data_IF_924281876914
#
_entry.id   IF_924281876914
#
_cell.length_a   1.000
_cell.length_b   1.000
_cell.length_c   1.000
_cell.angle_alpha   90.00
_cell.angle_beta   90.00
_cell.angle_gamma   90.00
#
_symmetry.space_group_name_H-M   'P 1'
#
loop_
_entity.id
_entity.type
_entity.pdbx_description
1 polymer ?
#
# COMPACT_ATOMS: atom_id res chain seq x y z
N UNK A 1 -3.42 15.70 4.43
CA UNK A 1 -3.70 16.00 3.32
C UNK A 1 -4.91 15.19 2.59
N UNK A 2 -5.44 15.62 3.02
CA UNK A 2 -7.65 14.88 2.70
C UNK A 2 -7.29 13.60 1.53
N UNK A 3 -8.23 12.81 0.98
CA UNK A 3 -7.89 11.71 0.49
C UNK A 3 -8.64 12.43 -1.20
N UNK A 4 -9.36 13.59 -0.99
CA UNK A 4 -9.55 14.63 -2.40
C UNK A 4 -8.88 15.54 -3.38
N UNK A 5 -7.57 15.50 -2.01
CA UNK A 5 -6.43 15.79 -2.16
C UNK A 5 -5.04 15.02 -3.27
N UNK A 6 -5.85 14.01 -3.33
CA UNK A 6 -4.54 12.78 -3.92
C UNK A 6 -3.65 13.22 -4.70
N UNK A 7 -4.28 13.91 -5.57
CA UNK A 7 -3.72 14.18 -6.96
C UNK A 7 -2.77 15.34 -7.14
N UNK A 8 -1.98 15.77 -5.38
CA UNK A 8 -0.62 16.34 -5.17
C UNK A 8 0.11 15.65 -5.00
N UNK A 9 0.12 14.21 -5.40
CA UNK A 9 1.18 12.88 -5.46
C UNK A 9 1.79 13.32 -7.06
N UNK A 10 0.73 12.88 -7.88
CA UNK A 10 1.12 13.42 -9.19
C UNK A 10 2.11 14.64 -9.66
N UNK A 11 2.31 15.65 -8.91
CA UNK A 11 2.91 16.77 -8.85
C UNK A 11 4.34 16.21 -9.00
N UNK A 12 5.16 16.94 -9.81
CA UNK A 12 6.57 16.97 -9.46
C UNK A 12 7.19 17.15 -8.45
N UNK A 13 8.58 16.52 -7.69
CA UNK A 13 9.32 16.49 -6.48
C UNK A 13 8.55 15.74 -5.39
N UNK A 14 8.30 16.41 -4.35
CA UNK A 14 7.64 15.44 -3.11
C UNK A 14 7.88 16.81 -2.11
N UNK A 15 6.61 16.13 -1.54
CA UNK A 15 6.08 17.52 -0.60
C UNK A 15 6.79 17.49 0.68
N UNK A 16 6.59 18.87 1.66
CA UNK A 16 7.48 18.71 2.52
C UNK A 16 7.54 17.19 3.63
N UNK A 17 6.88 17.10 4.05
CA UNK A 17 6.83 15.41 4.95
C UNK A 17 6.46 13.97 3.86
N UNK A 18 7.41 13.75 3.20
CA UNK A 18 6.77 12.05 2.53
C UNK A 18 7.10 11.13 3.29
N UNK A 19 8.15 11.39 4.85
CA UNK A 19 7.83 9.94 5.99
C UNK A 19 7.48 10.65 6.88
N UNK A 20 6.54 10.19 7.84
CA UNK A 20 6.28 10.41 9.61
C UNK A 20 4.88 10.61 9.69
N UNK A 21 4.45 10.14 10.62
CA UNK A 21 2.87 10.25 10.96
C UNK A 21 2.72 11.71 11.81
N UNK A 22 0.96 12.04 11.77
CA UNK A 22 0.41 13.25 12.78
C UNK A 22 -0.40 13.16 12.84
N UNK A 23 -1.42 13.67 13.20
CA UNK A 23 -2.70 13.57 13.96
C UNK A 23 -3.48 14.99 12.89
N UNK A 24 -4.67 14.74 11.79
CA UNK A 24 -5.20 16.46 11.39
C UNK A 24 -6.63 16.78 12.44
N UNK A 25 -6.85 18.09 12.41
CA UNK A 25 -7.81 18.52 13.46
C UNK A 25 -9.00 17.48 13.05
N UNK A 26 -9.29 16.46 12.88
CA UNK A 26 -10.55 15.81 12.62
C UNK A 26 -9.87 14.63 13.64
N UNK A 27 -9.05 14.75 14.01
CA UNK A 27 -8.69 13.15 14.69
C UNK A 27 -7.92 12.18 14.32
N UNK A 28 -8.21 12.42 12.83
CA UNK A 28 -7.51 11.20 11.93
C UNK A 28 -5.92 10.88 12.12
N UNK A 29 -5.77 9.92 11.93
CA UNK A 29 -3.91 9.97 11.78
C UNK A 29 -3.70 9.59 10.66
N UNK A 30 -2.66 10.40 10.12
CA UNK A 30 -2.54 10.33 8.87
C UNK A 30 -0.58 9.80 9.14
N UNK A 31 -0.17 8.58 8.31
CA UNK A 31 0.73 8.10 8.05
C UNK A 31 1.06 8.13 6.53
N UNK A 32 2.64 8.52 6.26
CA UNK A 32 3.27 8.39 5.17
C UNK A 32 4.65 8.39 5.39
N UNK A 33 5.27 7.15 4.10
CA UNK A 33 6.18 6.48 4.02
C UNK A 33 6.64 6.77 2.31
N UNK A 34 7.76 7.19 2.33
CA UNK A 34 8.65 6.93 1.44
C UNK A 34 10.15 5.92 1.15
N UNK A 35 9.37 4.89 0.32
CA UNK A 35 10.79 3.62 0.05
C UNK A 35 10.96 4.42 -1.47
N UNK A 36 12.45 4.13 -0.96
CA UNK A 36 12.94 4.03 -2.62
C UNK A 36 13.27 2.19 -3.37
N UNK A 37 12.84 1.94 -4.42
CA UNK A 37 13.24 0.29 -4.51
C UNK A 37 14.05 0.50 -5.78
N UNK A 38 15.52 0.65 -5.79
CA UNK A 38 16.01 0.12 -6.46
C UNK A 38 16.05 -1.08 -7.56
N UNK A 39 16.07 -0.88 -8.41
CA UNK A 39 15.92 -1.70 -9.94
C UNK A 39 14.16 -2.51 -9.75
N UNK A 40 13.72 -1.92 -9.41
CA UNK A 40 12.35 -2.23 -9.29
C UNK A 40 11.12 -1.20 -10.16
N UNK A 41 10.25 -1.72 -10.48
CA UNK A 41 9.44 -0.79 -11.64
C UNK A 41 7.99 -0.93 -10.74
N UNK A 42 7.13 -0.19 -11.14
CA UNK A 42 5.30 -0.04 -10.46
C UNK A 42 4.47 -0.98 -11.35
N UNK A 43 4.98 -1.67 -12.28
CA UNK A 43 4.63 -3.06 -12.97
C UNK A 43 4.75 -3.98 -11.81
N UNK A 44 5.96 -3.92 -11.19
CA UNK A 44 5.93 -5.03 -10.58
C UNK A 44 5.81 -5.30 -9.40
N UNK A 45 5.77 -4.29 -8.73
CA UNK A 45 4.84 -3.95 -7.54
C UNK A 45 2.72 -3.97 -7.88
N UNK A 46 2.63 -3.51 -9.14
CA UNK A 46 1.26 -3.65 -9.17
C UNK A 46 0.81 -5.24 -9.39
N UNK A 47 1.72 -6.52 -10.12
CA UNK A 47 1.99 -8.05 -10.17
C UNK A 47 1.65 -8.56 -8.93
N UNK A 48 2.77 -7.97 -7.96
CA UNK A 48 3.04 -8.53 -6.49
C UNK A 48 1.85 -8.47 -6.02
N UNK A 49 0.74 -7.49 -6.31
CA UNK A 49 -0.36 -7.87 -5.56
C UNK A 49 -1.23 -8.73 -5.72
N UNK A 50 -1.40 -8.95 -7.31
CA UNK A 50 -1.62 -10.14 -8.17
C UNK A 50 -1.39 -11.13 -7.88
N UNK A 51 -0.31 -11.19 -7.21
CA UNK A 51 0.62 -12.66 -7.01
C UNK A 51 0.32 -12.99 -5.92
N UNK A 52 0.23 -12.48 -5.05
CA UNK A 52 -0.16 -12.62 -3.14
C UNK A 52 -1.47 -13.81 -3.65
N UNK A 53 -1.27 -14.66 -3.23
CA UNK A 53 -2.07 -15.89 -3.45
C UNK A 53 -2.97 -16.92 -1.69
N UNK A 54 -1.79 -16.45 -1.01
CA UNK A 54 -2.10 -17.52 0.45
C UNK A 54 -1.02 -16.59 1.68
N UNK A 55 -1.28 -17.50 2.79
CA UNK A 55 -0.36 -16.81 3.54
C UNK A 55 1.45 -16.83 3.56
N UNK A 56 1.46 -17.98 2.42
CA UNK A 56 3.12 -18.55 2.31
C UNK A 56 3.74 -17.23 1.66
N UNK A 57 3.31 -16.96 0.44
CA UNK A 57 3.30 -16.02 -0.32
C UNK A 57 3.24 -14.38 0.37
N UNK A 58 2.22 -14.25 1.30
CA UNK A 58 2.13 -13.26 2.34
C UNK A 58 3.39 -12.81 2.81
N UNK A 59 3.85 -13.83 3.62
CA UNK A 59 4.88 -13.81 4.40
C UNK A 59 6.23 -13.97 3.74
N UNK A 60 6.56 -13.82 2.92
CA UNK A 60 7.81 -13.78 2.33
C UNK A 60 8.11 -12.10 1.86
N UNK A 61 6.71 -11.15 2.15
CA UNK A 61 6.49 -10.33 2.15
C UNK A 61 7.62 -9.32 3.66
N UNK A 62 7.28 -10.07 4.57
CA UNK A 62 7.53 -9.40 6.21
C UNK A 62 7.55 -10.66 7.34
N UNK A 63 8.42 -10.65 8.21
CA UNK A 63 8.00 -11.73 9.19
C UNK A 63 6.78 -11.29 9.88
N UNK A 64 6.81 -10.45 9.73
CA UNK A 64 5.47 -10.02 10.70
C UNK A 64 4.03 -10.57 10.69
N UNK A 65 4.40 -10.88 8.98
CA UNK A 65 2.40 -11.53 8.60
C UNK A 65 2.47 -13.03 8.91
N UNK A 66 1.37 -13.16 9.58
CA UNK A 66 0.43 -14.15 10.12
C UNK A 66 -0.20 -14.39 9.35
N UNK A 67 -1.12 -14.06 8.82
CA UNK A 67 -2.35 -14.64 8.42
C UNK A 67 -2.92 -13.77 6.66
N UNK A 68 -3.36 -14.31 5.49
CA UNK A 68 -3.87 -13.94 4.65
C UNK A 68 -4.85 -14.93 3.96
N UNK A 69 -5.81 -14.58 3.70
CA UNK A 69 -7.13 -14.82 2.60
C UNK A 69 -7.55 -14.13 1.65
N UNK A 70 -7.81 -14.08 0.46
CA UNK A 70 -8.93 -13.53 -0.45
C UNK A 70 -9.91 -13.79 -0.20
N UNK A 71 -11.20 -13.02 -0.93
CA UNK A 71 -12.45 -13.24 -0.88
C UNK A 71 -12.84 -13.86 -2.48
N UNK A 72 -13.76 -14.33 -2.41
CA UNK A 72 -14.60 -15.08 -3.86
C UNK A 72 -14.33 -14.12 -5.29
N UNK A 73 -13.56 -12.89 -4.56
CA UNK A 73 -14.06 -11.76 -6.06
C UNK A 73 -12.58 -12.20 -6.70
N UNK A 74 -11.24 -12.43 -5.86
CA UNK A 74 -9.93 -12.85 -6.36
C UNK A 74 -9.73 -13.51 -7.97
N UNK A 75 -8.66 -13.44 -8.10
CA UNK A 75 -8.20 -14.40 -9.11
C UNK A 75 -6.73 -14.19 -9.65
N UNK A 76 -5.74 -15.19 -9.75
CA UNK A 76 -4.58 -14.80 -10.16
C UNK A 76 -4.27 -13.61 -10.94
N UNK A 77 -3.51 -12.86 -10.86
CA UNK A 77 -2.99 -11.59 -11.27
C UNK A 77 -4.25 -10.19 -11.38
N UNK A 78 -5.41 -10.48 -10.71
CA UNK A 78 -6.55 -9.68 -10.69
C UNK A 78 -7.17 -9.36 -9.10
N UNK A 79 -6.56 -8.18 -8.42
CA UNK A 79 -7.13 -7.88 -7.27
C UNK A 79 -7.94 -6.88 -7.14
N UNK A 80 -8.18 -6.16 -7.63
CA UNK A 80 -9.21 -5.06 -7.93
C UNK A 80 -10.69 -5.47 -7.83
N UNK A 81 -11.68 -4.86 -6.60
CA UNK A 81 -12.54 -5.32 -6.25
C UNK A 81 -12.74 -6.48 -5.29
N UNK A 82 -11.74 -6.84 -4.99
CA UNK A 82 -11.71 -8.26 -3.93
C UNK A 82 -10.94 -7.46 -3.10
N UNK A 83 -11.47 -8.44 -2.00
CA UNK A 83 -11.08 -8.07 -0.25
C UNK A 83 -9.79 -8.84 -0.33
N UNK A 84 -8.85 -8.75 0.66
CA UNK A 84 -8.27 -9.83 1.70
C UNK A 84 -8.05 -9.79 2.72
N UNK A 85 -8.40 -10.34 3.68
CA UNK A 85 -8.82 -10.15 5.48
C UNK A 85 -7.18 -11.08 5.75
N UNK A 86 -6.21 -10.03 6.35
CA UNK A 86 -4.97 -10.28 6.44
C UNK A 86 -4.82 -10.18 8.45
N UNK A 87 -3.92 -11.23 9.18
CA UNK A 87 -3.41 -10.59 10.22
C UNK A 87 -1.97 -10.27 10.25
N UNK A 88 -1.66 -9.49 11.45
CA UNK A 88 -0.30 -8.98 10.94
C UNK A 88 0.13 -8.04 12.46
N UNK A 89 1.26 -8.50 12.69
CA UNK A 89 1.63 -8.18 13.77
C UNK A 89 2.58 -6.50 13.84
N UNK A 90 1.60 -5.52 14.21
CA UNK A 90 2.11 -4.17 14.22
C UNK A 90 2.95 -3.72 15.30
N UNK A 91 3.76 -3.27 15.73
CA UNK A 91 4.35 -3.20 16.83
C UNK A 91 4.42 -4.05 18.26
N UNK A 92 3.46 -3.73 19.23
CA UNK A 92 3.03 -4.96 20.25
C UNK A 92 1.91 -5.53 19.89
N UNK A 93 1.08 -4.89 18.68
CA UNK A 93 -0.10 -5.04 18.45
C UNK A 93 -0.18 -6.41 17.47
N UNK A 94 -1.38 -7.78 17.49
CA UNK A 94 -1.69 -7.85 16.05
C UNK A 94 -2.78 -7.31 15.67
N UNK A 95 -2.72 -6.86 14.57
CA UNK A 95 -3.89 -6.12 14.19
C UNK A 95 -4.62 -7.34 13.22
N UNK A 96 -6.00 -7.08 12.91
CA UNK A 96 -6.81 -7.86 12.19
C UNK A 96 -7.74 -7.06 11.07
N UNK A 97 -7.05 -7.17 9.42
CA UNK A 97 -7.62 -6.28 8.67
C UNK A 97 -8.51 -6.87 7.49
N UNK A 98 -9.50 -5.84 7.19
CA UNK A 98 -9.91 -6.64 5.83
C UNK A 98 -9.72 -4.84 5.11
N UNK A 99 -9.07 -5.47 3.42
CA UNK A 99 -8.96 -4.43 2.61
C UNK A 99 -9.29 -4.72 1.69
N UNK A 100 -10.48 -3.88 1.13
CA UNK A 100 -11.02 -3.90 -0.25
C UNK A 100 -10.58 -3.27 -1.08
N UNK A 101 -9.96 -3.55 -2.48
CA UNK A 101 -9.13 -2.79 -3.61
C UNK A 101 -9.93 -2.40 -4.69
N UNK A 102 -9.74 -0.88 -4.77
CA UNK A 102 -10.39 -0.73 -5.80
C UNK A 102 -9.63 0.03 -6.86
N UNK A 103 -10.20 0.71 -7.99
CA UNK A 103 -9.81 1.17 -9.17
C UNK A 103 -9.09 2.23 -9.01
N UNK A 104 -8.16 2.72 -9.58
CA UNK A 104 -7.25 4.19 -9.09
C UNK A 104 -8.18 5.19 -9.64
N UNK A 105 -9.01 5.18 -10.66
CA UNK A 105 -9.25 6.34 -11.25
C UNK A 105 -10.92 6.52 -10.88
N UNK A 106 -11.14 6.18 -9.65
CA UNK A 106 -12.20 6.48 -8.68
C UNK A 106 -11.86 7.31 -7.45
N UNK A 107 -10.65 7.35 -7.32
CA UNK A 107 -9.49 8.70 -6.26
C UNK A 107 -8.09 9.29 -7.21
N UNK A 108 -8.04 9.15 -8.50
CA UNK A 108 -6.72 9.82 -8.87
C UNK A 108 -7.37 10.43 -10.12
N UNK A 109 -6.61 11.01 -11.05
CA UNK A 109 -6.91 11.59 -12.69
C UNK A 109 -5.57 10.79 -13.25
N UNK A 110 -6.22 9.58 -13.79
CA UNK A 110 -5.71 8.92 -13.96
C UNK A 110 -5.07 9.09 -15.79
N UNK A 111 -5.63 10.53 -16.16
CA UNK A 111 -4.85 10.90 -17.17
C UNK A 111 -3.57 10.90 -17.27
N UNK A 112 -3.12 12.04 -15.86
CA UNK A 112 -2.16 12.26 -15.88
C UNK A 112 -1.00 11.29 -15.55
N UNK A 113 -1.38 10.06 -14.70
CA UNK A 113 -0.42 9.14 -14.68
C UNK A 113 1.18 8.51 -15.61
N UNK A 114 0.99 9.09 -16.81
CA UNK A 114 1.97 8.83 -17.69
C UNK A 114 3.24 10.05 -17.88
N UNK A 115 2.74 11.01 -17.75
CA UNK A 115 3.43 12.24 -17.61
C UNK A 115 3.92 12.36 -16.24
N UNK A 116 3.09 12.07 -15.00
CA UNK A 116 3.93 11.94 -13.54
C UNK A 116 4.50 10.39 -13.38
N UNK A 117 5.13 9.94 -14.53
CA UNK A 117 5.20 8.60 -14.15
C UNK A 117 5.45 7.79 -13.23
N UNK A 118 3.61 7.69 -12.81
CA UNK A 118 2.92 6.52 -12.32
C UNK A 118 3.29 5.34 -12.73
N UNK A 119 3.72 4.16 -12.48
CA UNK A 119 3.73 2.94 -12.77
C UNK A 119 2.69 1.87 -12.45
N UNK A 120 2.54 2.38 -11.04
CA UNK A 120 1.54 1.41 -10.38
C UNK A 120 0.62 2.99 -9.32
N UNK A 121 -0.78 2.44 -9.04
CA UNK A 121 -1.19 2.80 -8.01
C UNK A 121 -1.91 2.00 -7.34
N UNK A 122 -1.65 1.18 -5.74
CA UNK A 122 -2.48 0.36 -5.19
C UNK A 122 -3.48 1.37 -4.25
N UNK A 123 -4.99 1.45 -4.16
CA UNK A 123 -5.47 1.95 -3.67
C UNK A 123 -6.51 0.89 -3.07
N UNK A 124 -6.42 1.14 -1.67
CA UNK A 124 -7.59 0.26 -0.82
C UNK A 124 -8.44 0.72 0.38
N UNK A 125 -9.34 0.42 1.03
CA UNK A 125 -10.22 0.91 2.07
C UNK A 125 -9.65 -0.19 3.62
N UNK A 126 -9.70 -0.37 4.31
CA UNK A 126 -9.63 -0.87 5.39
C UNK A 126 -11.09 -0.89 6.21
N UNK A 127 -11.41 -1.78 5.94
CA UNK A 127 -13.07 -2.12 6.14
C UNK A 127 -13.46 -3.10 7.20
N UNK A 128 -14.78 -2.34 7.82
CA UNK A 128 -15.40 -3.79 9.13
C UNK A 128 -16.09 -4.52 8.21
N UNK A 129 -16.72 -5.34 9.47
CA UNK A 129 -17.60 -6.48 8.80
C UNK A 129 -18.41 -6.05 7.90
N UNK A 130 -19.48 -4.92 8.14
CA UNK A 130 -20.60 -4.07 7.54
C UNK A 130 -19.93 -3.62 6.22
N UNK A 131 -18.75 -3.79 6.31
CA UNK A 131 -17.87 -2.48 4.58
C UNK A 131 -18.02 -1.41 4.69
N UNK A 132 -18.35 -1.04 6.35
CA UNK A 132 -17.71 0.94 6.54
C UNK A 132 -16.35 0.88 6.36
N UNK A 133 -15.50 1.99 5.37
CA UNK A 133 -14.03 2.08 5.74
C UNK A 133 -14.20 2.50 7.11
N UNK A 134 -13.01 2.16 7.48
CA UNK A 134 -12.09 2.71 9.36
C UNK A 134 -10.63 3.44 8.79
N UNK A 135 -9.97 2.88 7.57
CA UNK A 135 -8.97 3.75 7.03
C UNK A 135 -8.34 3.42 5.27
N UNK A 136 -7.90 4.53 5.29
CA UNK A 136 -7.56 4.48 3.66
C UNK A 136 -6.26 4.02 3.68
N UNK A 137 -5.64 3.52 2.31
CA UNK A 137 -4.65 2.61 2.08
C UNK A 137 -4.25 3.16 0.76
N UNK A 138 -3.21 4.18 0.51
CA UNK A 138 -2.70 4.65 -1.17
C UNK A 138 -1.69 4.09 -1.35
N UNK A 139 -0.78 3.41 -2.04
CA UNK A 139 0.50 3.12 -2.40
C UNK A 139 1.05 3.58 -3.73
N UNK A 140 1.35 5.02 -4.15
CA UNK A 140 1.82 5.60 -5.83
C UNK A 140 3.06 5.26 -5.89
N UNK A 141 3.74 4.61 -7.11
CA UNK A 141 4.67 4.08 -7.41
C UNK A 141 5.07 4.85 -8.37
N UNK A 142 5.79 5.82 -8.53
CA UNK A 142 6.53 6.45 -9.38
C UNK A 142 7.92 6.01 -10.35
N UNK A 143 7.79 5.47 -11.34
CA UNK A 143 9.09 5.39 -12.06
C UNK A 143 10.50 5.93 -11.76
N UNK A 144 11.57 6.04 -11.65
CA UNK A 144 12.32 6.68 -12.13
C UNK A 144 13.77 5.94 -12.46
N UNK A 145 14.89 7.12 -12.80
CA UNK A 145 16.20 6.24 -13.59
C UNK A 145 16.69 5.08 -12.96
N UNK A 146 16.82 4.74 -11.51
CA UNK A 146 17.51 3.47 -10.69
C UNK A 146 15.90 2.75 -10.15
N UNK A 147 15.32 2.80 -10.50
CA UNK A 147 13.64 1.71 -10.47
C UNK A 147 12.51 2.63 -9.88
N UNK A 148 12.26 2.66 -8.88
CA UNK A 148 10.87 3.31 -8.31
C UNK A 148 10.94 4.08 -6.79
N UNK A 149 10.04 4.89 -6.63
CA UNK A 149 10.06 5.25 -5.61
C UNK A 149 8.36 5.01 -5.17
N UNK A 150 8.02 4.20 -4.27
CA UNK A 150 7.24 3.65 -3.67
C UNK A 150 6.36 5.41 -2.50
N UNK A 151 5.60 6.10 -3.12
CA UNK A 151 4.96 6.78 -1.77
C UNK A 151 3.64 5.99 -1.10
N UNK A 152 3.70 6.24 0.33
CA UNK A 152 2.76 5.28 0.75
C UNK A 152 1.49 6.08 1.77
N UNK A 153 0.26 6.23 1.74
CA UNK A 153 -0.63 7.18 2.29
C UNK A 153 -1.29 6.24 3.34
N UNK A 154 -1.33 6.81 4.33
CA UNK A 154 -2.51 5.32 5.04
C UNK A 154 -3.26 6.87 6.18
N UNK A 155 -4.66 6.65 5.80
CA UNK A 155 -5.70 7.64 6.54
C UNK A 155 -6.41 6.57 7.99
N UNK A 156 -5.72 6.71 9.18
CA UNK A 156 -6.58 6.12 10.17
C UNK A 156 -7.64 6.42 11.04
N UNK A 157 -8.80 6.47 10.46
CA UNK A 157 -9.89 7.49 10.94
C UNK A 157 -10.33 7.14 12.00
N UNK A 158 -10.42 8.49 12.90
CA UNK A 158 -11.07 8.63 13.91
C UNK A 158 -12.59 8.49 14.35
N UNK A 159 -12.72 7.21 14.24
CA UNK A 159 -14.35 7.07 14.62
C UNK A 159 -14.68 5.76 16.07
N UNK A 160 -15.58 5.57 16.50
CA UNK A 160 -15.88 4.71 17.24
C UNK A 160 -16.09 3.30 16.35
N UNK A 161 -15.33 2.02 16.71
CA UNK A 161 -14.64 2.12 17.81
C UNK A 161 -13.03 2.48 17.62
N UNK A 162 -12.52 2.45 16.79
CA UNK A 162 -11.33 3.13 16.13
C UNK A 162 -10.45 4.37 16.17
N UNK A 163 -9.76 4.53 17.70
CA UNK A 163 -9.01 5.68 18.10
C UNK A 163 -7.79 5.87 18.05
N UNK A 164 -7.15 5.80 16.60
CA UNK A 164 -5.55 5.70 16.51
C UNK A 164 -4.93 6.99 17.58
N UNK A 165 -4.35 6.38 18.16
CA UNK A 165 -2.81 7.06 19.00
C UNK A 165 -1.69 6.79 18.53
N UNK A 166 -0.95 7.21 19.06
CA UNK A 166 0.84 7.27 18.45
C UNK A 166 1.48 6.39 18.57
N UNK A 167 1.09 5.69 19.20
CA UNK A 167 1.68 3.94 19.04
C UNK A 167 1.47 3.45 18.03
N UNK A 168 0.13 3.39 17.44
CA UNK A 168 -0.19 2.80 16.27
C UNK A 168 0.23 3.63 14.90
N UNK A 169 0.08 4.55 15.12
CA UNK A 169 0.83 5.89 14.15
C UNK A 169 2.58 5.15 14.00
N UNK A 170 3.16 5.82 14.88
CA UNK A 170 4.59 4.84 14.78
C UNK A 170 4.80 3.58 14.29
N UNK A 171 3.58 2.63 14.88
CA UNK A 171 3.74 1.11 14.46
C UNK A 171 3.23 0.85 12.82
N UNK A 172 2.23 1.46 12.02
CA UNK A 172 1.93 1.50 10.78
C UNK A 172 3.02 2.14 9.88
N UNK A 173 3.96 2.86 10.55
CA UNK A 173 5.33 3.74 10.09
C UNK A 173 6.42 2.67 10.05
N UNK A 174 6.99 2.49 10.75
CA UNK A 174 7.46 1.53 10.74
C UNK A 174 7.43 0.13 10.35
N UNK A 175 6.34 -0.66 10.72
CA UNK A 175 5.80 -2.09 9.77
C UNK A 175 5.99 -1.52 8.15
N UNK A 176 5.12 -0.33 7.62
CA UNK A 176 5.87 0.17 6.12
C UNK A 176 6.90 0.31 5.97
N UNK A 177 8.21 0.97 6.76
CA UNK A 177 9.37 0.74 6.30
C UNK A 177 9.77 -0.54 6.29
N UNK A 178 9.93 -1.22 6.96
CA UNK A 178 10.30 -2.82 7.11
C UNK A 178 9.61 -3.48 5.99
N UNK A 179 8.41 -3.69 5.51
CA UNK A 179 7.47 -4.04 4.70
C UNK A 179 8.06 -3.85 3.41
N UNK A 180 8.15 -2.97 2.72
CA UNK A 180 8.20 -2.29 1.30
C UNK A 180 9.84 -2.17 1.26
N UNK A 181 10.83 -2.24 2.32
CA UNK A 181 12.10 -2.16 1.91
C UNK A 181 12.53 -4.01 1.63
N UNK A 182 11.83 -4.99 2.65
CA UNK A 182 11.88 -6.05 2.20
C UNK A 182 11.42 -6.46 0.86
N UNK A 183 10.34 -6.15 0.24
CA UNK A 183 9.61 -6.63 -0.89
C UNK A 183 10.72 -5.45 -1.82
N UNK A 184 11.41 -4.42 -1.57
CA UNK A 184 12.44 -3.65 -2.63
C UNK A 184 13.47 -5.10 -2.97
N UNK A 185 14.06 -5.46 -1.85
CA UNK A 185 15.06 -6.56 -2.16
C UNK A 185 14.96 -7.85 -2.82
N UNK A 186 13.81 -8.38 -2.57
CA UNK A 186 13.45 -9.70 -3.57
C UNK A 186 12.50 -9.87 -5.32
N UNK A 187 11.84 -8.23 -4.93
CA UNK A 187 10.64 -8.46 -6.05
C UNK A 187 10.93 -8.24 -7.21
N UNK A 188 12.62 -7.40 -7.82
CA UNK A 188 12.83 -7.72 -9.03
C UNK A 188 13.32 -9.30 -9.60
N UNK A 189 13.64 -10.09 -8.51
CA UNK A 189 14.37 -11.25 -8.92
C UNK A 189 13.88 -12.04 -8.70
N UNK A 190 12.50 -12.26 -7.79
CA UNK A 190 11.27 -12.92 -7.84
C UNK A 190 10.26 -12.80 -9.40
N UNK A 191 9.79 -11.33 -9.96
CA UNK A 191 9.28 -10.83 -10.87
C UNK A 191 9.72 -11.72 -12.16
N UNK A 192 11.51 -11.35 -12.17
CA UNK A 192 11.82 -12.05 -13.87
C UNK A 192 12.27 -13.75 -13.32
N UNK A 193 12.02 -14.51 -12.33
CA UNK A 193 11.78 -15.67 -12.09
C UNK A 193 10.14 -16.15 -12.62
N UNK A 194 9.45 -15.75 -12.37
CA UNK A 194 7.52 -16.08 -12.17
C UNK A 194 7.60 -15.59 -14.07
N UNK A 195 8.28 -14.47 -14.96
CA UNK A 195 7.39 -13.83 -15.99
C UNK A 195 8.74 -13.86 -17.17
N UNK A 196 9.33 -15.25 -16.92
CA UNK A 196 10.54 -15.15 -17.95
C UNK A 196 10.58 -14.61 -19.44
N UNK A 197 10.23 -13.82 -19.89
CA UNK A 197 9.83 -12.81 -21.15
C UNK A 197 9.95 -11.15 -20.52
N UNK A 198 9.82 -11.24 -19.28
CA UNK A 198 9.63 -9.53 -18.81
C UNK A 198 10.99 -8.97 -19.02
N UNK A 199 10.99 -8.34 -19.91
CA UNK A 199 12.40 -7.40 -19.58
C UNK A 199 12.17 -6.28 -18.63
N UNK A 200 13.33 -6.23 -17.75
CA UNK A 200 13.09 -5.46 -15.92
C UNK A 200 12.82 -4.15 -16.52
#
# INVERSE_FOLDING_TARGET
MPIEELNQLLEPGYMPVETGYYRVPNGDMHVRVLIRMPRCKGKMVDWWFGYIRDTETYQMWHPAHRFFKWDEKWSPGHYIGATHTIEEQVGTELFKVRIKFYDPSEVFDVSRFKAARVGAAVCGDAIDDQGIPHGHLIHTVRDTDYGCEMRNRFWLLHHPPHYPDDKVGMGVLTHNLEEMGNLADFLPDLYARENPGSKS
#
